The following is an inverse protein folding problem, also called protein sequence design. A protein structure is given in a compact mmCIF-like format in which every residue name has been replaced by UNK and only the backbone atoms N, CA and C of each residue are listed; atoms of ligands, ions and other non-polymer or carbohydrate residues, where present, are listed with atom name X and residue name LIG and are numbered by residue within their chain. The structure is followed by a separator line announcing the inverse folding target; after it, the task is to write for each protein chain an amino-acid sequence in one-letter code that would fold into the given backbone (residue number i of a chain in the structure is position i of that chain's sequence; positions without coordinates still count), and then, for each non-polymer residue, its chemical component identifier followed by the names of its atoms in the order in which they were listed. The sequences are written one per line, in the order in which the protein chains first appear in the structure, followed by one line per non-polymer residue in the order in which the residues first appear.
data_IF_467691950730
#
_entry.id   IF_467691950730
#
_cell.length_a   1.000
_cell.length_b   1.000
_cell.length_c   1.000
_cell.angle_alpha   90.00
_cell.angle_beta   90.00
_cell.angle_gamma   90.00
#
_symmetry.space_group_name_H-M   'P 1'
#
loop_
_entity.id
_entity.type
_entity.pdbx_description
1 polymer ?
#
# COMPACT_ATOMS: atom_id res chain seq x y z
N UNK A 1 -6.29 -6.38 -21.70
CA UNK A 1 -7.19 -5.87 -21.18
C UNK A 1 -6.89 -4.21 -20.68
N UNK A 2 -8.27 -3.44 -21.70
CA UNK A 2 -7.81 -1.77 -21.47
C UNK A 2 -7.91 -1.67 -20.01
N UNK A 3 -6.87 -0.83 -19.60
CA UNK A 3 -6.47 -0.05 -18.23
C UNK A 3 -8.15 0.94 -18.07
N UNK A 4 -8.93 0.02 -17.12
CA UNK A 4 -9.91 1.06 -16.92
C UNK A 4 -9.69 1.87 -15.88
N UNK A 5 -9.51 3.63 -16.24
CA UNK A 5 -9.71 5.00 -15.59
C UNK A 5 -10.72 4.33 -14.51
N UNK A 6 -10.37 4.35 -13.51
CA UNK A 6 -10.75 4.23 -12.12
C UNK A 6 -12.02 5.57 -12.18
N UNK A 7 -13.39 5.33 -11.82
CA UNK A 7 -14.35 6.59 -12.35
C UNK A 7 -13.75 7.54 -11.19
N UNK A 8 -13.86 7.33 -9.89
CA UNK A 8 -13.55 8.31 -8.89
C UNK A 8 -12.29 7.72 -7.87
N UNK A 9 -11.51 8.67 -6.83
CA UNK A 9 -10.78 7.98 -6.09
C UNK A 9 -11.33 7.28 -5.47
N UNK A 10 -12.59 6.76 -4.75
CA UNK A 10 -12.81 5.94 -3.63
C UNK A 10 -12.61 4.51 -4.61
N UNK A 11 -13.19 4.53 -5.63
CA UNK A 11 -13.04 3.09 -6.45
C UNK A 11 -11.64 2.69 -6.83
N UNK A 12 -10.87 3.78 -6.68
CA UNK A 12 -9.71 3.77 -7.17
C UNK A 12 -8.90 2.90 -5.65
N UNK A 13 -9.21 3.69 -4.30
CA UNK A 13 -8.66 3.30 -3.19
C UNK A 13 -9.49 1.93 -2.39
N UNK A 14 -10.52 1.71 -3.02
CA UNK A 14 -11.17 0.07 -2.85
C UNK A 14 -10.73 -0.84 -3.15
N UNK A 15 -10.68 -0.91 -4.85
CA UNK A 15 -10.07 -1.93 -5.81
C UNK A 15 -8.34 -2.42 -5.28
N UNK A 16 -7.68 -0.83 -5.39
CA UNK A 16 -6.06 -1.49 -5.15
C UNK A 16 -6.19 -1.77 -3.71
N UNK A 17 -7.13 -1.71 -2.74
CA UNK A 17 -7.00 -2.40 -1.03
C UNK A 17 -7.62 -4.11 -1.49
N UNK A 18 -8.72 -4.23 -2.29
CA UNK A 18 -9.10 -5.46 -1.94
C UNK A 18 -7.64 -6.07 -3.19
N UNK A 19 -7.08 -6.07 -3.94
CA UNK A 19 -6.11 -6.85 -4.44
C UNK A 19 -4.92 -7.08 -3.43
N UNK A 20 -4.79 -5.61 -2.55
CA UNK A 20 -3.80 -6.22 -1.82
C UNK A 20 -4.17 -7.09 -0.78
N UNK A 21 -5.41 -6.99 -0.44
CA UNK A 21 -5.37 -7.97 1.24
C UNK A 21 -6.59 -9.28 0.38
N UNK A 22 -6.93 -9.70 -0.75
CA UNK A 22 -7.61 -11.05 -1.35
C UNK A 22 -6.18 -11.21 -2.10
N UNK A 23 -6.75 -12.85 -1.82
CA UNK A 23 -6.38 -13.66 -2.71
C UNK A 23 -7.18 -15.06 -3.23
N UNK A 24 -7.30 -15.15 -4.44
CA UNK A 24 -8.30 -16.32 -5.01
C UNK A 24 -10.01 -15.69 -5.18
N UNK A 25 -9.97 -14.24 -4.78
CA UNK A 25 -11.29 -13.61 -4.86
C UNK A 25 -11.53 -13.77 -2.94
N UNK A 26 -11.03 -14.53 -1.86
CA UNK A 26 -11.26 -14.22 -0.12
C UNK A 26 -10.21 -13.56 0.31
N UNK A 27 -10.64 -13.15 0.86
CA UNK A 27 -9.87 -12.10 2.15
C UNK A 27 -8.77 -13.06 2.69
N UNK A 28 -7.53 -13.22 2.93
CA UNK A 28 -6.45 -13.43 3.19
C UNK A 28 -5.95 -12.65 4.33
N UNK A 29 -6.21 -12.89 5.66
CA UNK A 29 -6.22 -12.60 6.46
C UNK A 29 -4.67 -12.25 7.31
N UNK A 30 -3.21 -13.27 6.23
CA UNK A 30 -2.40 -12.95 7.21
C UNK A 30 -1.44 -11.70 5.82
N UNK A 31 -2.34 -11.93 4.92
CA UNK A 31 -2.05 -10.01 3.95
C UNK A 31 -2.71 -9.32 4.62
N UNK A 32 -3.91 -9.03 5.52
CA UNK A 32 -4.83 -8.31 6.58
C UNK A 32 -3.48 -7.88 7.23
N UNK A 33 -3.21 -8.76 8.06
CA UNK A 33 -1.87 -8.40 9.36
C UNK A 33 -0.92 -7.65 8.71
N UNK A 34 -0.51 -8.41 8.06
CA UNK A 34 0.65 -8.07 7.28
C UNK A 34 1.25 -6.18 6.88
N UNK A 35 -0.45 -6.05 6.40
CA UNK A 35 -0.48 -4.76 5.92
C UNK A 35 -0.65 -3.72 7.15
N UNK A 36 -1.62 -4.09 8.18
CA UNK A 36 -1.43 -3.58 9.39
C UNK A 36 0.19 -3.15 10.19
N UNK A 37 0.89 -4.58 10.20
CA UNK A 37 2.19 -4.09 10.86
C UNK A 37 3.08 -3.32 9.64
N UNK A 38 2.62 -3.65 8.81
CA UNK A 38 3.48 -2.47 8.00
C UNK A 38 3.23 -0.46 8.01
N UNK A 39 1.72 -0.85 8.24
CA UNK A 39 1.47 0.46 8.56
C UNK A 39 1.56 1.19 10.45
N UNK A 40 1.21 0.00 11.43
CA UNK A 40 2.11 0.67 12.40
C UNK A 40 3.72 1.03 12.37
N UNK A 41 4.57 0.19 11.48
CA UNK A 41 5.92 0.49 11.30
C UNK A 41 6.38 1.67 11.21
N UNK A 42 5.37 2.02 9.78
CA UNK A 42 6.18 3.35 9.70
C UNK A 42 5.64 4.29 10.61
N UNK A 43 4.27 4.75 11.53
CA UNK A 43 3.57 5.51 11.90
C UNK A 43 4.75 5.71 12.85
N UNK A 44 5.30 4.09 13.57
CA UNK A 44 6.56 4.15 14.66
C UNK A 44 8.04 5.18 14.42
N UNK A 45 8.48 4.27 13.05
CA UNK A 45 9.24 5.73 12.41
C UNK A 45 8.97 7.24 11.99
N UNK A 46 8.01 7.63 11.98
CA UNK A 46 7.37 8.97 11.73
C UNK A 46 7.19 9.37 13.29
N UNK A 47 7.03 8.61 14.17
CA UNK A 47 6.96 9.05 15.42
C UNK A 47 7.95 9.02 16.02
N UNK A 48 9.75 8.64 15.49
CA UNK A 48 10.63 8.44 16.13
C UNK A 48 11.22 9.77 16.61
N UNK A 49 12.20 10.28 17.51
CA UNK A 49 12.69 11.22 17.77
C UNK A 49 13.67 12.07 17.06
N UNK A 50 14.17 11.00 16.31
CA UNK A 50 15.49 10.99 14.84
C UNK A 50 15.06 11.56 14.04
N UNK A 51 13.62 10.97 13.67
CA UNK A 51 12.58 11.45 12.17
C UNK A 51 12.10 12.69 12.17
N UNK A 52 12.03 13.34 13.55
CA UNK A 52 11.79 14.92 13.88
C UNK A 52 12.60 16.25 13.12
N UNK A 53 13.60 15.66 12.62
CA UNK A 53 14.34 16.71 11.30
C UNK A 53 14.35 15.92 9.93
N UNK A 54 13.66 15.01 9.53
CA UNK A 54 13.21 14.40 8.65
C UNK A 54 11.46 15.20 8.26
N UNK A 55 11.04 15.88 7.40
CA UNK A 55 9.56 15.74 7.35
C UNK A 55 8.83 14.72 7.16
N UNK A 56 7.74 14.13 8.20
CA UNK A 56 7.51 13.64 7.82
C UNK A 56 6.55 12.98 6.78
N UNK A 57 5.70 14.14 5.79
CA UNK A 57 6.09 14.34 4.40
C UNK A 57 6.74 13.00 3.64
N UNK A 58 7.85 13.40 3.95
CA UNK A 58 9.00 12.58 2.60
C UNK A 58 8.75 11.08 2.91
N UNK A 59 9.10 10.92 4.60
CA UNK A 59 9.14 9.46 4.48
C UNK A 59 7.82 9.05 3.91
N UNK A 60 6.57 9.22 4.69
CA UNK A 60 5.29 8.66 3.56
C UNK A 60 4.92 9.04 2.19
N UNK A 61 5.86 9.87 1.82
CA UNK A 61 5.97 9.53 0.14
C UNK A 61 6.97 8.49 -0.58
N UNK A 62 8.29 8.36 0.54
CA UNK A 62 8.74 6.90 0.13
C UNK A 62 7.98 5.68 0.40
N UNK A 63 7.42 5.94 1.81
CA UNK A 63 6.36 4.66 1.59
C UNK A 63 5.53 3.95 0.45
N UNK A 64 4.53 5.24 0.01
CA UNK A 64 3.84 5.20 -1.45
C UNK A 64 4.18 4.68 -2.21
N UNK A 65 5.49 5.24 -2.36
CA UNK A 65 6.29 4.79 -3.43
C UNK A 65 6.92 3.42 -3.76
N UNK A 66 7.30 2.84 -2.60
CA UNK A 66 7.65 1.76 -2.56
C UNK A 66 6.48 0.61 -2.61
N UNK A 67 5.11 1.04 -2.04
CA UNK A 67 4.04 0.42 -2.16
C UNK A 67 3.82 0.07 -3.48
N UNK A 68 3.69 1.16 -4.44
CA UNK A 68 3.42 1.53 -5.85
C UNK A 68 4.29 0.41 -6.25
N UNK A 69 5.20 0.40 -6.34
CA UNK A 69 6.52 -0.64 -7.12
C UNK A 69 5.85 -1.88 -7.00
N UNK A 70 5.75 -2.11 -5.47
CA UNK A 70 5.40 -3.61 -5.51
C UNK A 70 4.23 -4.21 -5.67
N UNK A 71 3.30 -3.26 -5.63
CA UNK A 71 2.09 -3.53 -6.61
C UNK A 71 2.59 -3.79 -8.09
N UNK A 72 3.16 -2.56 -8.72
CA UNK A 72 3.13 -2.84 -10.03
C UNK A 72 4.07 -4.64 -10.03
N UNK A 73 4.67 -4.62 -9.51
CA UNK A 73 5.88 -5.87 -9.74
C UNK A 73 4.49 -7.45 -9.16
N UNK A 74 4.17 -7.04 -8.46
CA UNK A 74 2.69 -8.14 -8.56
C UNK A 74 1.66 -8.43 -9.32
N UNK A 75 1.58 -7.55 -10.02
CA UNK A 75 0.64 -7.32 -11.11
C UNK A 75 1.44 -8.08 -12.74
N UNK A 76 2.62 -7.68 -12.55
CA UNK A 76 3.79 -8.32 -14.07
C UNK A 76 4.18 -10.02 -13.88
N UNK A 77 3.80 -10.60 -12.53
CA UNK A 77 4.04 -11.63 -12.00
C UNK A 77 3.14 -12.34 -12.03
N UNK A 78 1.91 -11.72 -12.24
CA UNK A 78 0.13 -12.30 -12.78
C UNK A 78 0.39 -12.21 -14.06
N UNK A 79 1.24 -11.83 -14.72
CA UNK A 79 0.85 -11.68 -16.33
C UNK A 79 1.16 -12.12 -17.05
#
# INVERSE_FOLDING_TARGET
MGKQAYRNRQECWETFWKEQVTVNGELDIEQVKQELFNYKTLLDQINQPQNRNMQPQILIQLAAEERTQKHHEKLVALA
#
